data_IF_803823345782
#
_entry.id   IF_803823345782
#
_cell.length_a   1.000
_cell.length_b   1.000
_cell.length_c   1.000
_cell.angle_alpha   90.00
_cell.angle_beta   90.00
_cell.angle_gamma   90.00
#
_symmetry.space_group_name_H-M   'P 1'
#
loop_
_entity.id
_entity.type
_entity.pdbx_description
1 polymer ?
#
# COMPACT_ATOMS: atom_id res chain seq x y z
N UNK A 1 -15.49 -12.75 17.20
CA UNK A 1 -15.07 -11.82 15.88
C UNK A 1 -15.53 -11.05 16.54
N UNK A 2 -14.48 -9.80 16.36
CA UNK A 2 -15.00 -8.17 16.21
C UNK A 2 -15.53 -8.01 14.92
N UNK A 3 -16.52 -7.33 14.95
CA UNK A 3 -17.13 -6.30 13.77
C UNK A 3 -16.43 -4.94 13.89
N UNK A 4 -15.67 -4.64 12.65
CA UNK A 4 -15.58 -3.03 12.41
C UNK A 4 -16.16 -2.43 11.26
N UNK A 5 -16.20 -1.22 11.17
CA UNK A 5 -16.92 -0.85 10.16
C UNK A 5 -15.86 -1.00 8.54
N UNK A 6 -16.50 -0.27 7.58
CA UNK A 6 -15.28 -0.07 6.53
C UNK A 6 -14.45 1.11 6.63
N UNK A 7 -15.06 1.95 7.70
CA UNK A 7 -14.15 3.08 7.97
C UNK A 7 -12.84 2.99 9.02
N UNK A 8 -13.47 2.13 10.21
CA UNK A 8 -12.54 1.58 10.72
C UNK A 8 -11.49 0.77 10.17
N UNK A 9 -11.71 0.01 9.77
CA UNK A 9 -10.76 -1.15 8.75
C UNK A 9 -9.62 -0.10 7.84
N UNK A 10 -10.19 1.05 7.35
CA UNK A 10 -9.24 1.83 6.43
C UNK A 10 -8.29 2.70 7.35
N UNK A 11 -8.93 2.99 8.27
CA UNK A 11 -7.89 3.76 9.15
C UNK A 11 -7.09 2.75 9.83
N UNK A 12 -7.36 1.92 10.42
CA UNK A 12 -6.07 0.62 10.94
C UNK A 12 -5.46 -0.03 9.80
N UNK A 13 -5.81 0.18 8.34
CA UNK A 13 -5.26 -0.27 7.59
C UNK A 13 -4.16 0.78 7.11
N UNK A 14 -4.55 2.43 7.29
CA UNK A 14 -3.11 3.24 6.97
C UNK A 14 -2.37 3.38 8.12
N UNK A 15 -2.72 3.15 9.37
CA UNK A 15 -1.94 2.98 10.51
C UNK A 15 -0.67 1.79 9.93
N UNK A 16 -1.06 1.30 9.77
CA UNK A 16 -0.30 -0.36 9.40
C UNK A 16 0.33 0.38 8.54
N UNK A 17 0.02 0.70 7.50
CA UNK A 17 0.87 1.37 6.06
C UNK A 17 2.02 2.83 6.66
N UNK A 18 1.52 3.58 6.97
CA UNK A 18 2.46 4.33 8.17
C UNK A 18 3.84 3.32 9.02
N UNK A 19 3.28 2.33 9.61
CA UNK A 19 4.77 2.00 10.11
C UNK A 19 5.23 1.01 9.66
N UNK A 20 4.78 0.98 8.54
CA UNK A 20 5.38 -0.14 7.15
C UNK A 20 6.19 0.95 6.75
N UNK A 21 7.73 0.18 6.17
CA UNK A 21 8.63 0.41 5.29
C UNK A 21 7.79 0.42 4.07
N UNK A 22 8.36 1.45 2.94
CA UNK A 22 8.31 0.99 1.40
C UNK A 22 8.12 -0.43 0.98
N UNK A 23 9.86 -0.82 1.24
CA UNK A 23 10.07 -2.59 0.91
C UNK A 23 8.56 -3.43 0.97
N UNK A 24 8.00 -2.82 2.70
CA UNK A 24 7.19 -4.28 2.78
C UNK A 24 5.54 -3.63 2.25
N UNK A 25 5.38 -2.64 2.10
CA UNK A 25 4.20 -2.00 1.49
C UNK A 25 4.78 -2.61 -0.26
N UNK A 26 5.51 -2.71 -1.10
CA UNK A 26 5.66 -2.95 -2.13
C UNK A 26 5.42 -4.89 -2.38
N UNK A 27 6.16 -5.06 -1.52
CA UNK A 27 5.48 -6.55 -1.14
C UNK A 27 4.25 -7.09 -0.82
N UNK A 28 3.69 -6.57 -0.08
CA UNK A 28 1.98 -6.37 0.23
C UNK A 28 1.12 -6.30 -1.10
N UNK A 29 1.50 -5.29 -1.80
CA UNK A 29 0.64 -5.24 -3.08
C UNK A 29 1.18 -5.75 -3.97
N UNK A 30 2.43 -6.13 -4.57
CA UNK A 30 2.85 -7.25 -5.13
C UNK A 30 1.73 -8.43 -5.00
N UNK A 31 1.85 -8.91 -3.65
CA UNK A 31 0.96 -10.44 -3.30
C UNK A 31 -0.43 -10.08 -3.65
N UNK A 32 -1.24 -8.82 -3.11
CA UNK A 32 -2.02 -8.91 -3.24
C UNK A 32 -2.64 -8.30 -4.58
N UNK A 33 -2.16 -7.86 -6.04
CA UNK A 33 -2.45 -7.08 -7.01
C UNK A 33 -1.87 -7.94 -8.18
N UNK A 34 -0.42 -8.32 -7.77
CA UNK A 34 0.36 -9.40 -8.53
C UNK A 34 1.16 -7.98 -9.81
N UNK A 35 0.94 -6.52 -9.34
CA UNK A 35 0.96 -5.78 -9.95
C UNK A 35 1.87 -4.10 -9.56
N UNK A 36 2.80 -4.50 -8.55
CA UNK A 36 3.85 -3.62 -8.40
C UNK A 36 5.33 -3.92 -8.48
N UNK A 37 5.81 -3.10 -9.00
CA UNK A 37 7.20 -3.44 -9.63
C UNK A 37 8.17 -2.40 -7.85
N UNK A 38 8.17 -1.27 -7.87
CA UNK A 38 7.94 -0.38 -6.81
C UNK A 38 7.68 0.31 -5.86
N UNK A 39 7.75 0.55 -4.34
CA UNK A 39 7.56 1.69 -3.99
C UNK A 39 8.60 2.63 -3.64
N UNK A 40 8.55 3.68 -3.75
CA UNK A 40 9.21 4.93 -2.69
C UNK A 40 8.47 6.31 -1.85
N UNK A 41 9.21 6.09 -0.63
CA UNK A 41 9.15 7.47 -0.43
C UNK A 41 9.13 8.71 -0.80
N UNK A 42 8.28 10.00 -0.71
CA UNK A 42 8.39 11.09 -1.64
C UNK A 42 9.73 12.00 -0.60
N UNK A 43 10.54 12.57 -1.52
CA UNK A 43 11.41 13.47 -0.89
C UNK A 43 10.60 14.31 -0.68
N UNK A 44 9.79 15.16 -1.18
CA UNK A 44 8.96 16.14 -0.30
C UNK A 44 7.75 15.77 1.01
N UNK A 45 7.79 14.54 1.03
CA UNK A 45 6.88 14.59 2.33
C UNK A 45 5.51 14.11 2.22
N UNK A 46 4.71 13.41 2.89
CA UNK A 46 3.75 13.18 3.23
C UNK A 46 3.25 11.95 2.27
N UNK A 47 3.62 11.51 1.18
CA UNK A 47 2.85 10.16 0.07
C UNK A 47 3.93 9.21 0.06
N UNK A 48 3.41 8.25 -0.57
CA UNK A 48 3.97 7.38 -0.87
C UNK A 48 3.57 6.49 -2.62
N UNK A 49 5.14 6.52 -3.26
CA UNK A 49 4.76 6.82 -4.71
C UNK A 49 5.15 4.96 -4.97
N UNK A 50 3.78 4.72 -5.57
CA UNK A 50 3.58 3.44 -6.34
C UNK A 50 3.76 2.64 -7.57
N UNK A 51 5.15 2.43 -8.51
CA UNK A 51 5.22 2.25 -9.46
C UNK A 51 4.44 0.64 -9.93
N UNK A 52 3.02 0.98 -10.36
CA UNK A 52 2.98 -0.57 -11.25
C UNK A 52 3.27 -1.12 -12.54
N UNK A 53 3.77 -2.16 -12.59
CA UNK A 53 4.03 -2.51 -14.07
C UNK A 53 2.90 -2.53 -15.23
N UNK A 54 3.87 -1.67 -16.27
CA UNK A 54 2.79 -1.44 -17.00
C UNK A 54 1.96 -2.71 -17.90
N UNK A 55 0.83 -2.69 -17.99
CA UNK A 55 0.04 -3.69 -18.95
C UNK A 55 -0.87 -4.74 -18.02
N UNK A 56 -1.61 -4.12 -16.84
CA UNK A 56 -2.15 -4.83 -15.96
C UNK A 56 -3.73 -3.59 -16.01
N UNK A 57 -4.00 -2.96 -17.04
CA UNK A 57 -5.65 -2.77 -17.99
C UNK A 57 -5.78 -4.30 -18.69
N UNK A 58 -6.75 -4.57 -17.75
CA UNK A 58 -7.77 -5.16 -18.60
C UNK A 58 -8.77 -5.37 -17.04
#
# INVERSE_FOLDING_TARGET
>A
MKKISHQQAADELHELIRDCGADELAAIYENAFGAVENCEESDEGDYLIIYYHEGLEE
#
